data_IF_619847448396
#
_entry.id   IF_619847448396
#
_cell.length_a   1.000
_cell.length_b   1.000
_cell.length_c   1.000
_cell.angle_alpha   90.00
_cell.angle_beta   90.00
_cell.angle_gamma   90.00
#
_symmetry.space_group_name_H-M   'P 1'
#
loop_
_entity.id
_entity.type
_entity.pdbx_description
1 polymer ?
#
# COMPACT_ATOMS: atom_id res chain seq x y z
N UNK A 1 -50.11 0.22 -45.22
CA UNK A 1 -49.73 0.60 -44.35
C UNK A 1 -49.39 0.44 -43.12
N UNK A 2 -50.38 -0.27 -42.44
CA UNK A 2 -50.22 -1.31 -40.96
C UNK A 2 -48.58 -1.40 -40.88
N UNK A 3 -48.35 -2.56 -41.54
CA UNK A 3 -47.11 -3.36 -41.46
C UNK A 3 -45.62 -2.43 -41.08
N UNK A 4 -45.37 -1.16 -42.29
CA UNK A 4 -44.49 -0.10 -41.99
C UNK A 4 -44.43 0.30 -40.25
N UNK A 5 -45.48 0.40 -39.59
CA UNK A 5 -45.66 1.64 -38.46
C UNK A 5 -45.14 0.22 -37.61
N UNK A 6 -45.55 -1.53 -37.73
CA UNK A 6 -44.78 -2.57 -36.40
C UNK A 6 -43.44 -2.25 -36.58
N UNK A 7 -43.29 -2.51 -37.77
CA UNK A 7 -41.47 -2.67 -38.02
C UNK A 7 -40.43 -1.15 -37.53
N UNK A 8 -41.07 0.19 -37.79
CA UNK A 8 -40.94 1.12 -37.10
C UNK A 8 -40.56 0.95 -35.37
N UNK A 9 -41.55 0.42 -34.99
CA UNK A 9 -41.98 0.35 -33.32
C UNK A 9 -40.83 -0.71 -32.89
N UNK A 10 -40.69 -2.05 -33.97
CA UNK A 10 -39.32 -3.08 -33.02
C UNK A 10 -38.50 -2.27 -33.78
N UNK A 11 -38.24 -1.92 -34.56
CA UNK A 11 -36.52 -1.03 -34.79
C UNK A 11 -36.39 -0.14 -33.61
N UNK A 12 -37.02 0.45 -33.07
CA UNK A 12 -36.81 1.81 -32.30
C UNK A 12 -36.80 1.24 -30.32
N UNK A 13 -37.39 -0.27 -30.48
CA UNK A 13 -37.48 -0.61 -28.80
C UNK A 13 -35.33 -1.29 -29.15
N UNK A 14 -35.72 -2.12 -30.47
CA UNK A 14 -34.18 -2.74 -30.52
C UNK A 14 -33.02 -1.84 -30.16
N UNK A 15 -33.81 -0.82 -30.83
CA UNK A 15 -32.40 0.25 -30.65
C UNK A 15 -32.38 0.87 -29.80
N UNK A 16 -33.58 1.30 -28.67
CA UNK A 16 -33.35 1.87 -26.79
C UNK A 16 -32.87 0.65 -26.28
N UNK A 17 -33.19 -0.59 -26.35
CA UNK A 17 -32.27 -1.69 -25.69
C UNK A 17 -30.76 -2.05 -26.19
N UNK A 18 -30.32 -1.92 -27.42
CA UNK A 18 -29.08 -1.87 -27.80
C UNK A 18 -28.37 -0.80 -27.08
N UNK A 19 -28.99 -0.01 -26.80
CA UNK A 19 -28.92 1.87 -26.57
C UNK A 19 -28.35 1.76 -25.14
N UNK A 20 -29.23 1.10 -24.17
CA UNK A 20 -29.03 0.64 -22.74
C UNK A 20 -28.19 -0.25 -22.62
N UNK A 21 -28.15 -1.33 -23.29
CA UNK A 21 -27.12 -2.29 -22.78
C UNK A 21 -25.31 -1.90 -23.32
N UNK A 22 -25.85 -1.09 -24.20
CA UNK A 22 -24.26 -0.19 -24.58
C UNK A 22 -23.54 1.03 -23.69
N UNK A 23 -24.48 1.58 -22.85
CA UNK A 23 -24.60 2.20 -21.60
C UNK A 23 -24.17 1.31 -20.75
N UNK A 24 -24.63 0.57 -20.20
CA UNK A 24 -24.08 0.07 -19.10
C UNK A 24 -22.84 -1.01 -19.26
N UNK A 25 -22.67 -1.33 -20.30
CA UNK A 25 -21.08 -1.97 -20.84
C UNK A 25 -20.31 -0.63 -20.28
N UNK A 26 -20.06 0.60 -20.94
CA UNK A 26 -19.34 1.39 -20.65
C UNK A 26 -19.46 1.65 -19.45
N UNK A 27 -20.29 1.74 -18.59
CA UNK A 27 -20.37 2.30 -17.31
C UNK A 27 -19.49 1.03 -16.53
N UNK A 28 -19.64 0.19 -16.83
CA UNK A 28 -18.82 -1.42 -15.98
C UNK A 28 -17.39 -1.40 -16.73
N UNK A 29 -17.53 -1.07 -17.54
CA UNK A 29 -15.91 -0.68 -18.40
C UNK A 29 -15.10 0.29 -17.40
N UNK A 30 -15.84 1.82 -17.19
CA UNK A 30 -15.11 2.80 -16.53
C UNK A 30 -15.06 1.96 -15.16
N UNK A 31 -15.70 1.57 -14.69
CA UNK A 31 -16.00 1.07 -13.29
C UNK A 31 -14.53 -0.11 -13.01
N UNK A 32 -14.66 -0.60 -14.04
CA UNK A 32 -13.32 -2.04 -14.17
C UNK A 32 -12.11 -1.39 -14.27
N UNK A 33 -11.91 -0.35 -15.38
CA UNK A 33 -10.55 0.53 -15.36
C UNK A 33 -10.48 1.47 -13.68
N UNK A 34 -11.31 2.47 -13.33
CA UNK A 34 -10.90 2.81 -12.12
C UNK A 34 -10.68 1.54 -10.53
N UNK A 35 -11.16 0.67 -10.86
CA UNK A 35 -10.69 -0.69 -9.40
C UNK A 35 -9.38 -0.98 -10.41
N UNK A 36 -8.94 -1.07 -11.92
CA UNK A 36 -7.72 -1.94 -11.94
C UNK A 36 -7.10 -0.16 -11.86
N UNK A 37 -6.71 0.59 -12.09
CA UNK A 37 -5.96 1.70 -11.49
C UNK A 37 -5.70 1.98 -10.25
N UNK A 38 -6.84 1.80 -9.41
CA UNK A 38 -6.42 1.59 -7.91
C UNK A 38 -6.52 0.36 -7.31
N UNK A 39 -6.56 -0.81 -7.89
CA UNK A 39 -5.34 -1.86 -7.35
C UNK A 39 -3.91 -1.55 -8.21
N UNK A 40 -3.76 -0.89 -9.64
CA UNK A 40 -2.30 -0.44 -9.83
C UNK A 40 -1.31 0.04 -9.31
N UNK A 41 -2.27 0.91 -8.25
CA UNK A 41 -1.94 1.78 -7.28
C UNK A 41 -1.34 1.46 -6.27
N UNK A 42 -2.17 0.65 -5.57
CA UNK A 42 -2.03 -0.53 -4.69
C UNK A 42 -0.75 -1.65 -5.16
N UNK A 43 -0.97 -2.04 -6.04
CA UNK A 43 0.15 -3.22 -6.30
C UNK A 43 1.50 -2.36 -6.52
N UNK A 44 1.35 -0.87 -6.58
CA UNK A 44 2.58 -0.42 -7.01
C UNK A 44 3.28 0.02 -5.26
N UNK A 45 2.39 0.08 -4.45
CA UNK A 45 2.36 0.18 -3.30
C UNK A 45 2.34 -1.34 -2.36
N UNK A 46 2.41 -2.56 -3.30
CA UNK A 46 3.40 -3.70 -2.77
C UNK A 46 4.20 -3.77 -3.83
N UNK A 47 5.21 -3.16 -3.86
CA UNK A 47 6.58 -3.21 -4.40
C UNK A 47 6.72 -3.49 -3.20
N UNK A 48 7.37 -4.57 -2.73
CA UNK A 48 7.89 -4.87 -1.63
C UNK A 48 7.45 -4.90 0.05
N UNK A 49 5.98 -5.14 0.18
CA UNK A 49 6.44 -6.03 1.33
C UNK A 49 7.88 -7.56 1.06
N UNK A 50 8.61 -6.79 0.93
CA UNK A 50 9.74 -7.54 1.29
C UNK A 50 10.03 -7.41 2.56
N UNK A 51 10.46 -8.95 3.52
CA UNK A 51 10.65 -8.77 4.92
C UNK A 51 12.33 -7.97 4.94
N UNK A 52 12.33 -6.56 4.99
CA UNK A 52 13.61 -5.56 5.25
C UNK A 52 13.93 -6.66 6.12
N UNK A 53 14.64 -7.67 6.30
CA UNK A 53 16.11 -7.55 7.09
C UNK A 53 16.39 -6.24 7.11
N UNK A 54 16.90 -5.21 8.01
CA UNK A 54 17.34 -4.11 7.73
C UNK A 54 18.58 -4.15 7.29
N UNK A 55 18.15 -3.17 6.04
CA UNK A 55 19.04 -3.40 4.83
C UNK A 55 20.79 -3.09 5.67
N UNK A 56 21.72 -4.33 5.42
CA UNK A 56 23.11 -4.21 5.46
C UNK A 56 23.57 -3.34 4.68
N UNK A 57 23.88 -1.55 5.47
CA UNK A 57 24.34 -0.70 4.60
C UNK A 57 25.40 -0.52 5.32
N UNK A 58 26.77 -0.85 5.17
CA UNK A 58 27.98 -0.81 5.80
C UNK A 58 28.38 0.08 6.07
N UNK A 59 28.67 0.19 7.63
CA UNK A 59 28.67 2.02 7.68
C UNK A 59 30.18 2.49 7.31
N UNK A 60 29.72 3.62 6.06
CA UNK A 60 30.91 4.65 5.18
C UNK A 60 31.18 5.47 6.26
N UNK A 61 32.52 5.72 7.12
CA UNK A 61 32.61 6.63 7.91
C UNK A 61 32.50 8.09 7.41
N UNK A 62 32.41 7.94 6.07
CA UNK A 62 32.39 9.83 5.50
C UNK A 62 31.22 9.49 5.27
N UNK A 63 29.92 9.46 5.78
CA UNK A 63 28.60 9.35 5.22
C UNK A 63 28.07 10.01 6.05
N UNK A 64 27.16 11.11 5.00
CA UNK A 64 25.99 12.16 6.10
C UNK A 64 25.06 11.53 6.48
N UNK A 65 24.99 12.38 8.04
CA UNK A 65 23.93 11.75 8.84
C UNK A 65 22.46 11.22 8.26
N UNK A 66 21.93 10.33 8.34
CA UNK A 66 20.22 9.53 7.93
C UNK A 66 19.25 10.15 8.76
N UNK A 67 18.28 10.15 8.18
CA UNK A 67 17.03 10.13 8.80
C UNK A 67 16.40 8.80 8.46
N UNK A 68 16.28 7.75 9.38
CA UNK A 68 15.99 6.84 9.37
C UNK A 68 14.32 6.57 10.39
N UNK A 69 13.43 5.75 8.89
CA UNK A 69 11.73 6.04 9.51
C UNK A 69 11.76 4.16 9.89
N UNK A 70 11.34 4.17 11.20
CA UNK A 70 11.10 2.89 11.58
C UNK A 70 9.20 2.25 11.80
N UNK A 71 8.77 1.12 11.44
CA UNK A 71 7.55 1.37 12.31
C UNK A 71 7.84 -0.28 12.28
N UNK A 72 7.54 -0.35 13.50
CA UNK A 72 7.01 -1.88 14.43
C UNK A 72 5.36 -2.10 14.65
N UNK A 73 5.56 -2.81 13.69
CA UNK A 73 4.03 -3.53 13.85
C UNK A 73 3.61 -5.16 13.27
N UNK A 74 2.77 -5.97 13.66
CA UNK A 74 2.02 -7.17 13.10
C UNK A 74 1.03 -7.11 11.79
N UNK A 75 0.40 -5.76 12.19
CA UNK A 75 -0.31 -5.56 10.85
C UNK A 75 -0.37 -4.44 10.70
N UNK A 76 -1.29 -3.98 9.57
CA UNK A 76 -0.75 -2.41 8.73
C UNK A 76 -1.63 -1.49 9.66
N UNK A 77 -1.69 -0.49 9.71
CA UNK A 77 -1.72 0.63 11.06
C UNK A 77 -1.71 1.93 10.37
N UNK A 78 -2.83 3.03 10.58
CA UNK A 78 -2.91 4.39 10.07
C UNK A 78 -1.46 5.01 10.11
N UNK A 79 -0.57 4.92 10.79
CA UNK A 79 0.86 5.54 11.02
C UNK A 79 2.08 4.83 10.01
N UNK A 80 1.66 3.76 9.72
CA UNK A 80 2.20 3.36 8.52
C UNK A 80 2.34 4.09 6.99
N UNK A 81 1.08 3.87 6.85
CA UNK A 81 0.43 4.74 5.42
C UNK A 81 1.37 6.10 5.95
N UNK A 82 0.70 7.02 7.01
CA UNK A 82 1.32 8.19 7.24
C UNK A 82 2.74 8.52 6.74
N UNK A 83 3.48 6.79 7.21
CA UNK A 83 5.48 7.17 7.40
C UNK A 83 5.38 7.05 5.81
N UNK A 84 5.07 5.98 5.38
CA UNK A 84 5.36 5.65 3.83
C UNK A 84 5.41 7.15 2.84
N UNK A 85 3.72 7.46 3.03
CA UNK A 85 3.70 9.08 2.57
C UNK A 85 4.57 10.35 2.89
N UNK A 86 5.55 10.32 4.60
CA UNK A 86 6.44 11.37 4.76
C UNK A 86 7.45 10.81 3.99
N UNK A 87 8.05 9.30 3.91
CA UNK A 87 9.21 9.05 3.17
C UNK A 87 9.28 9.69 1.85
N UNK A 88 8.30 9.42 1.10
CA UNK A 88 8.73 10.01 -0.69
C UNK A 88 8.61 11.80 -0.51
N UNK A 89 8.26 12.77 0.83
CA UNK A 89 8.92 13.79 0.23
C UNK A 89 9.99 14.07 1.23
N UNK A 90 10.32 13.67 2.45
CA UNK A 90 11.75 13.64 3.20
C UNK A 90 12.98 12.87 2.34
N UNK A 91 12.65 11.98 1.25
CA UNK A 91 13.76 11.06 0.56
C UNK A 91 14.30 10.43 1.88
N UNK A 92 13.74 10.02 2.65
CA UNK A 92 13.98 8.86 3.78
C UNK A 92 13.49 7.35 3.46
N UNK A 93 14.07 6.13 4.13
CA UNK A 93 13.21 5.33 3.76
C UNK A 93 12.38 4.42 4.73
N UNK A 94 11.33 4.00 4.90
CA UNK A 94 10.58 3.46 5.68
C UNK A 94 11.02 1.72 5.99
N UNK A 95 11.93 1.35 6.97
CA UNK A 95 11.60 -0.02 7.63
C UNK A 95 10.60 -0.36 8.39
N UNK A 96 9.94 -1.72 7.90
CA UNK A 96 9.14 -2.06 8.75
C UNK A 96 9.20 -3.91 9.39
N UNK A 97 9.64 -3.48 10.42
CA UNK A 97 10.25 -4.52 11.20
C UNK A 97 8.67 -5.41 11.98
N UNK A 98 8.27 -6.58 12.42
CA UNK A 98 7.76 -7.61 12.90
C UNK A 98 6.55 -7.85 12.11
N UNK A 99 5.64 -7.14 11.12
CA UNK A 99 5.26 -7.74 9.80
C UNK A 99 4.58 -8.86 10.03
N UNK A 100 3.45 -9.56 10.38
CA UNK A 100 2.99 -10.72 10.21
C UNK A 100 3.63 -11.44 11.28
N UNK A 101 4.76 -11.19 12.29
CA UNK A 101 5.38 -11.99 13.18
C UNK A 101 3.90 -12.02 13.91
N UNK A 102 4.36 -13.09 15.04
CA UNK A 102 3.82 -13.43 16.12
C UNK A 102 4.53 -13.24 17.55
N UNK A 103 5.06 -11.82 17.90
CA UNK A 103 5.33 -11.48 19.09
C UNK A 103 4.48 -10.52 19.97
N UNK A 104 4.90 -11.05 21.39
CA UNK A 104 4.61 -9.82 22.06
C UNK A 104 4.92 -8.49 22.02
N UNK A 105 4.05 -7.45 22.57
CA UNK A 105 4.22 -6.09 22.67
C UNK A 105 5.61 -6.03 23.33
N UNK A 106 6.40 -6.61 23.99
CA UNK A 106 7.24 -5.99 25.01
C UNK A 106 8.54 -6.89 24.27
N UNK A 107 9.07 -7.49 23.25
CA UNK A 107 9.50 -7.65 22.22
C UNK A 107 10.35 -6.74 21.02
N UNK A 108 9.18 -5.41 21.06
CA UNK A 108 9.26 -4.74 20.27
C UNK A 108 10.40 -3.93 20.33
N UNK A 109 11.20 -3.56 21.61
CA UNK A 109 11.88 -2.72 21.52
C UNK A 109 13.46 -3.80 21.21
N UNK A 110 13.40 -4.69 21.64
CA UNK A 110 14.64 -6.01 21.10
C UNK A 110 14.88 -5.96 19.20
N UNK A 111 13.55 -6.34 18.68
CA UNK A 111 13.42 -5.91 17.47
C UNK A 111 13.60 -4.61 16.97
N UNK A 112 13.50 -3.74 17.41
CA UNK A 112 14.44 -2.11 17.43
C UNK A 112 15.61 -1.95 17.35
N UNK A 113 16.27 -2.77 18.11
CA UNK A 113 17.83 -2.54 18.69
C UNK A 113 18.27 -3.15 17.75
N UNK A 114 18.02 -5.19 17.28
CA UNK A 114 18.37 -5.41 15.92
C UNK A 114 18.45 -4.72 14.92
N UNK A 115 17.27 -4.08 14.68
CA UNK A 115 17.08 -3.28 13.35
C UNK A 115 18.14 -2.31 13.26
N UNK A 116 18.45 -1.37 13.94
CA UNK A 116 19.84 -0.08 14.55
C UNK A 116 20.87 -0.63 14.26
N UNK A 117 20.96 -2.15 14.93
CA UNK A 117 22.23 -2.82 14.79
C UNK A 117 22.88 -3.12 13.27
N UNK A 118 21.55 -3.57 12.68
CA UNK A 118 21.74 -4.38 10.85
C UNK A 118 21.86 -3.21 10.29
N UNK A 119 21.32 -2.06 10.50
CA UNK A 119 21.17 -1.01 9.46
C UNK A 119 22.42 -0.20 9.80
N UNK A 120 22.75 -0.46 10.54
CA UNK A 120 24.56 0.15 10.90
C UNK A 120 24.24 1.87 11.21
N UNK A 121 23.21 2.10 12.08
CA UNK A 121 22.72 3.15 11.89
C UNK A 121 23.75 4.23 13.27
N UNK A 122 24.35 5.12 12.81
CA UNK A 122 24.92 5.57 14.53
C UNK A 122 24.22 6.72 15.11
N UNK A 123 25.15 7.15 16.51
CA UNK A 123 24.67 7.96 17.25
C UNK A 123 24.28 9.07 16.11
N UNK A 124 24.89 9.63 15.48
CA UNK A 124 24.51 11.12 14.07
C UNK A 124 23.26 10.72 13.71
N UNK A 125 23.07 9.70 13.68
CA UNK A 125 21.83 9.42 13.00
C UNK A 125 20.35 9.52 13.44
N UNK A 126 19.35 9.83 12.64
CA UNK A 126 17.78 10.33 13.24
C UNK A 126 17.17 9.12 13.22
N UNK A 127 16.89 8.57 14.28
CA UNK A 127 16.04 7.57 14.15
C UNK A 127 14.41 7.90 14.60
N UNK A 128 13.37 7.72 13.87
CA UNK A 128 12.13 8.28 14.20
C UNK A 128 11.32 6.45 14.23
N UNK A 129 10.28 6.22 15.23
CA UNK A 129 10.17 5.06 15.48
C UNK A 129 8.41 5.26 15.55
N UNK A 130 7.97 4.39 14.87
CA UNK A 130 6.08 4.37 14.67
C UNK A 130 5.96 3.38 15.33
N UNK A 131 5.24 3.21 16.90
CA UNK A 131 4.32 1.87 17.09
C UNK A 131 3.24 1.68 16.17
N UNK A 132 2.87 0.58 15.81
CA UNK A 132 2.42 0.38 15.20
C UNK A 132 1.17 -0.64 15.15
N UNK A 133 0.37 -1.45 14.49
CA UNK A 133 -0.95 -2.07 15.23
C UNK A 133 -0.21 -3.55 15.29
N UNK A 134 -1.17 -4.15 15.99
CA UNK A 134 -0.83 -5.37 17.02
C UNK A 134 -2.17 -6.03 15.91
N UNK A 135 -1.81 -7.62 15.73
CA UNK A 135 -2.84 -8.41 16.05
C UNK A 135 -3.20 -8.68 17.40
N UNK A 136 -3.68 -8.44 17.85
CA UNK A 136 -4.24 -9.15 19.22
C UNK A 136 -4.33 -10.29 18.99
N UNK A 137 -2.79 -11.37 19.27
CA UNK A 137 -3.16 -12.25 19.90
C UNK A 137 -3.13 -12.54 21.05
N UNK A 138 -5.07 -12.72 21.27
CA UNK A 138 -5.33 -13.22 22.81
C UNK A 138 -4.93 -14.65 23.01
N UNK A 139 -4.23 -15.34 24.25
CA UNK A 139 -3.89 -16.09 24.03
C UNK A 139 -5.70 -17.26 24.35
#
# INVERSE_FOLDING_TARGET
>A
MRSYASLAALLRALNKHHCQVLLWTAVVLVMLLNFVSLAIDTNVWQVASIPVHCRDSAPSPTREPRVALIVVQTDYSPGWCRMQVSSILSRASVTTIGMGANYTHTSRPSLLLDCITDEGLRDEDVVVVFDGGDHDVHP
#
